data_IF_542239013433
#
_entry.id   IF_542239013433
#
_cell.length_a   1.000
_cell.length_b   1.000
_cell.length_c   1.000
_cell.angle_alpha   90.00
_cell.angle_beta   90.00
_cell.angle_gamma   90.00
#
_symmetry.space_group_name_H-M   'P 1'
#
loop_
_entity.id
_entity.type
_entity.pdbx_description
1 polymer ?
#
# COMPACT_ATOMS: atom_id res chain seq x y z
N UNK A 1 1.79 34.29 -10.06
CA UNK A 1 3.02 34.20 -9.89
C UNK A 1 3.96 33.31 -9.02
N UNK A 2 3.33 32.93 -8.30
CA UNK A 2 3.62 31.87 -7.06
C UNK A 2 3.79 30.36 -7.89
N UNK A 3 2.79 29.98 -7.98
CA UNK A 3 2.98 28.35 -8.57
C UNK A 3 4.41 28.39 -9.89
N UNK A 4 4.21 29.08 -10.48
CA UNK A 4 5.85 29.32 -11.97
C UNK A 4 7.37 29.36 -10.80
N UNK A 5 7.25 29.68 -9.52
CA UNK A 5 8.44 29.42 -8.55
C UNK A 5 8.01 28.53 -7.95
N UNK A 6 7.52 28.16 -7.51
CA UNK A 6 7.59 26.58 -6.95
C UNK A 6 7.97 25.52 -7.88
N UNK A 7 7.24 25.19 -9.32
CA UNK A 7 7.83 24.03 -9.71
C UNK A 7 9.41 24.45 -10.32
N UNK A 8 9.89 25.57 -10.57
CA UNK A 8 10.88 26.41 -10.78
C UNK A 8 11.86 25.85 -9.54
N UNK A 9 11.61 25.94 -8.43
CA UNK A 9 12.21 25.29 -7.26
C UNK A 9 12.21 23.91 -7.13
N UNK A 10 11.08 22.95 -7.81
CA UNK A 10 10.86 21.46 -7.62
C UNK A 10 11.97 20.98 -8.15
N UNK A 11 12.17 21.84 -9.82
CA UNK A 11 12.80 21.31 -10.69
C UNK A 11 14.25 21.52 -10.83
N UNK A 12 14.50 22.56 -9.87
CA UNK A 12 15.95 22.94 -9.71
C UNK A 12 16.63 21.85 -7.96
N UNK A 13 16.03 21.60 -7.42
CA UNK A 13 16.01 20.57 -6.11
C UNK A 13 16.26 19.33 -6.78
N UNK A 14 14.98 19.16 -7.51
CA UNK A 14 15.47 17.31 -8.55
C UNK A 14 16.80 17.41 -9.07
N UNK A 15 17.15 18.84 -9.64
CA UNK A 15 18.72 18.70 -10.49
C UNK A 15 19.64 18.73 -9.68
N UNK A 16 19.53 19.36 -8.19
CA UNK A 16 20.76 19.25 -7.73
C UNK A 16 20.87 18.02 -6.94
N UNK A 17 19.93 17.60 -6.81
CA UNK A 17 19.77 16.33 -5.99
C UNK A 17 20.41 14.92 -7.50
N UNK A 18 20.22 15.19 -8.21
CA UNK A 18 20.52 14.15 -9.72
C UNK A 18 22.39 14.50 -9.36
N UNK A 19 22.76 15.54 -9.58
CA UNK A 19 23.99 16.15 -9.32
C UNK A 19 25.14 15.64 -8.61
N UNK A 20 24.30 15.80 -7.46
CA UNK A 20 25.20 14.93 -6.41
C UNK A 20 25.04 13.64 -5.91
N UNK A 21 23.97 12.80 -7.18
CA UNK A 21 23.81 11.13 -6.69
C UNK A 21 25.48 10.57 -7.37
N UNK A 22 25.90 9.75 -6.29
CA UNK A 22 27.23 9.14 -6.51
C UNK A 22 26.66 8.70 -8.25
N UNK A 23 27.53 8.27 -9.02
CA UNK A 23 27.27 8.00 -10.16
C UNK A 23 28.07 6.50 -9.75
N UNK A 24 27.12 5.27 -10.16
CA UNK A 24 26.97 3.62 -9.61
C UNK A 24 28.88 3.88 -10.93
N UNK A 25 29.47 3.23 -10.43
CA UNK A 25 30.97 2.78 -11.20
C UNK A 25 30.11 2.20 -12.43
N UNK A 26 30.68 2.65 -13.31
CA UNK A 26 30.72 2.12 -14.95
C UNK A 26 30.92 0.78 -15.16
N UNK A 27 30.23 -0.22 -14.14
CA UNK A 27 30.75 -1.71 -14.14
C UNK A 27 31.40 -1.98 -16.16
N UNK A 28 32.39 -2.37 -16.10
CA UNK A 28 32.84 -2.55 -17.67
C UNK A 28 32.13 -3.70 -18.48
N UNK A 29 31.45 -3.50 -19.81
CA UNK A 29 30.92 -3.69 -21.04
C UNK A 29 30.81 -5.15 -20.33
N UNK A 30 29.28 -5.55 -20.66
CA UNK A 30 29.73 -7.14 -20.22
C UNK A 30 30.40 -8.29 -21.27
N UNK A 31 31.11 -8.87 -20.77
CA UNK A 31 31.75 -9.67 -21.39
C UNK A 31 30.99 -10.65 -22.02
N UNK A 32 31.12 -10.73 -23.19
CA UNK A 32 30.45 -11.67 -24.56
C UNK A 32 31.08 -13.06 -23.84
N UNK A 33 30.26 -13.61 -22.88
CA UNK A 33 30.18 -15.43 -22.54
C UNK A 33 28.89 -15.87 -23.19
N UNK A 34 28.97 -16.07 -24.14
CA UNK A 34 27.87 -17.04 -25.13
C UNK A 34 28.26 -18.41 -24.51
N UNK A 35 27.69 -18.39 -23.26
CA UNK A 35 27.33 -19.75 -22.80
C UNK A 35 26.19 -19.93 -22.25
N UNK A 36 24.85 -19.98 -22.57
CA UNK A 36 23.92 -21.08 -21.57
C UNK A 36 22.69 -19.68 -21.49
N UNK A 37 22.40 -19.05 -21.87
CA UNK A 37 21.51 -17.75 -21.50
C UNK A 37 19.81 -18.12 -21.87
N UNK A 38 19.22 -18.83 -20.70
CA UNK A 38 18.05 -19.10 -20.43
C UNK A 38 16.92 -18.23 -21.20
N UNK A 39 16.37 -18.30 -22.07
CA UNK A 39 15.01 -17.25 -22.54
C UNK A 39 14.66 -16.15 -21.66
N UNK A 40 15.01 -14.95 -22.07
CA UNK A 40 14.62 -13.70 -21.55
C UNK A 40 13.26 -13.91 -20.82
N UNK A 41 12.18 -14.85 -21.62
CA UNK A 41 11.16 -14.83 -21.26
C UNK A 41 11.05 -15.89 -19.90
N UNK A 42 11.48 -16.92 -19.88
CA UNK A 42 11.81 -17.47 -18.71
C UNK A 42 12.06 -16.84 -17.41
N UNK A 43 13.28 -16.35 -17.41
CA UNK A 43 13.43 -15.39 -16.45
C UNK A 43 12.46 -14.61 -15.53
N UNK A 44 11.60 -13.96 -16.88
CA UNK A 44 10.72 -13.11 -16.47
C UNK A 44 9.49 -13.77 -15.35
N UNK A 45 8.91 -15.09 -15.83
CA UNK A 45 8.19 -15.87 -14.74
C UNK A 45 9.15 -16.53 -13.17
N UNK A 46 10.62 -16.52 -13.55
CA UNK A 46 11.19 -17.30 -12.02
C UNK A 46 10.48 -16.66 -10.99
N UNK A 47 10.68 -15.31 -10.58
CA UNK A 47 9.80 -15.04 -9.15
C UNK A 47 8.52 -15.74 -9.26
N UNK A 48 7.89 -16.04 -9.99
CA UNK A 48 6.46 -16.64 -9.76
C UNK A 48 6.53 -18.17 -9.23
N UNK A 49 7.85 -19.10 -9.39
CA UNK A 49 7.79 -19.90 -9.06
C UNK A 49 8.54 -20.56 -7.95
N UNK A 50 8.95 -19.21 -7.14
CA UNK A 50 9.42 -18.98 -5.97
C UNK A 50 8.37 -18.97 -4.51
N UNK A 51 7.79 -19.69 -4.46
CA UNK A 51 6.96 -19.40 -3.26
C UNK A 51 6.94 -18.22 -2.27
N UNK A 52 8.17 -18.01 -1.29
CA UNK A 52 8.27 -17.01 -1.13
C UNK A 52 7.72 -15.77 -1.62
N UNK A 53 8.19 -15.25 -2.81
CA UNK A 53 7.68 -14.50 -3.86
C UNK A 53 6.34 -14.37 -4.10
N UNK A 54 5.79 -15.19 -4.29
CA UNK A 54 4.20 -15.17 -4.47
C UNK A 54 3.04 -15.24 -2.90
N UNK A 55 3.80 -15.88 -1.89
CA UNK A 55 3.26 -15.20 -0.40
C UNK A 55 2.95 -13.75 -0.60
N UNK A 56 4.09 -13.64 -0.39
CA UNK A 56 4.16 -12.22 -0.21
C UNK A 56 3.47 -11.24 -1.55
N UNK A 57 3.49 -11.37 -2.50
CA UNK A 57 3.05 -10.66 -3.76
C UNK A 57 0.92 -10.66 -2.99
N UNK A 58 0.94 -12.14 -2.61
CA UNK A 58 -0.88 -12.31 -2.50
C UNK A 58 -1.24 -11.35 -1.12
N UNK A 59 -0.37 -11.39 -0.17
CA UNK A 59 -0.56 -10.18 0.79
C UNK A 59 -0.41 -9.17 0.29
N UNK A 60 0.44 -8.67 -0.83
CA UNK A 60 0.47 -7.34 -0.91
C UNK A 60 -0.89 -7.06 -1.50
N UNK A 61 -0.86 -7.61 -2.78
CA UNK A 61 -2.30 -7.30 -3.97
C UNK A 61 -3.51 -7.65 -2.69
N UNK A 62 -3.49 -8.36 -2.09
CA UNK A 62 -4.64 -8.12 -0.70
C UNK A 62 -5.24 -6.62 0.01
N UNK A 63 -3.69 -6.58 0.57
CA UNK A 63 -3.76 -5.31 1.16
C UNK A 63 -3.78 -3.88 0.60
N UNK A 64 -3.49 -4.36 -0.48
CA UNK A 64 -3.09 -2.75 -1.57
C UNK A 64 -4.42 -2.52 -2.08
N UNK A 65 -5.29 -3.68 -2.99
CA UNK A 65 -6.79 -3.86 -2.69
C UNK A 65 -7.52 -3.01 -1.38
N UNK A 66 -7.10 -3.58 -0.30
CA UNK A 66 -8.04 -2.67 0.69
C UNK A 66 -7.89 -1.50 0.93
N UNK A 67 -6.36 -1.27 0.48
CA UNK A 67 -5.96 0.28 0.37
C UNK A 67 -6.64 1.79 -0.65
N UNK A 68 -6.86 0.83 -1.70
CA UNK A 68 -7.02 1.26 -2.87
C UNK A 68 -8.59 1.57 -2.74
N UNK A 69 -9.28 0.63 -2.16
CA UNK A 69 -10.74 1.03 -2.38
C UNK A 69 -11.20 2.61 -1.29
N UNK A 70 -10.84 2.84 -0.17
CA UNK A 70 -10.83 4.18 0.51
C UNK A 70 -10.38 5.25 -0.27
N UNK A 71 -9.21 5.24 -1.16
CA UNK A 71 -8.36 6.19 -1.69
C UNK A 71 -9.87 6.75 -3.19
N UNK A 72 -10.04 5.83 -3.46
CA UNK A 72 -11.40 5.77 -4.82
C UNK A 72 -12.54 6.51 -4.54
N UNK A 73 -13.07 5.93 -2.87
CA UNK A 73 -14.55 6.54 -2.91
C UNK A 73 -13.98 7.90 -1.89
N UNK A 74 -13.15 8.38 -0.92
CA UNK A 74 -12.93 9.07 -0.02
C UNK A 74 -14.09 10.66 -0.40
N UNK A 75 -13.89 10.89 -2.00
CA UNK A 75 -14.64 12.10 -2.00
C UNK A 75 -15.89 11.94 -2.21
N UNK A 76 -16.36 11.00 -2.64
CA UNK A 76 -18.20 10.30 -2.04
C UNK A 76 -18.48 10.31 -0.53
N UNK A 77 -17.73 9.63 -0.13
CA UNK A 77 -18.03 9.63 1.09
C UNK A 77 -17.88 11.19 1.85
N UNK A 78 -16.42 11.89 1.91
CA UNK A 78 -16.75 13.09 2.32
C UNK A 78 -17.97 13.68 2.10
N UNK A 79 -18.19 14.27 0.56
CA UNK A 79 -18.94 14.66 -0.12
C UNK A 79 -20.44 14.64 0.55
N UNK A 80 -20.97 13.16 -0.06
CA UNK A 80 -22.39 13.41 0.29
C UNK A 80 -22.39 12.21 1.44
N UNK A 81 -21.59 12.09 2.35
CA UNK A 81 -21.69 11.01 3.76
C UNK A 81 -21.77 12.28 4.91
N UNK A 82 -20.89 12.67 5.12
CA UNK A 82 -19.92 13.76 5.57
C UNK A 82 -20.72 15.04 5.55
N UNK A 83 -21.42 15.61 4.36
CA UNK A 83 -21.63 16.37 3.81
C UNK A 83 -20.21 17.87 3.97
N UNK A 84 -18.97 17.27 4.11
CA UNK A 84 -18.00 18.33 4.03
C UNK A 84 -17.48 19.29 3.12
N UNK A 85 -16.88 20.34 3.20
CA UNK A 85 -16.78 21.16 2.22
C UNK A 85 -15.41 20.72 1.76
N UNK A 86 -15.04 21.32 0.49
CA UNK A 86 -14.16 21.32 -0.44
C UNK A 86 -12.49 21.83 0.58
N UNK A 87 -13.01 22.72 1.29
CA UNK A 87 -11.43 22.88 2.24
C UNK A 87 -11.05 21.85 3.20
N UNK A 88 -12.29 21.30 3.66
CA UNK A 88 -12.23 20.23 4.64
C UNK A 88 -11.97 18.87 4.02
N UNK A 89 -12.15 18.93 2.87
CA UNK A 89 -11.88 17.45 1.80
C UNK A 89 -10.58 17.65 1.89
N UNK A 90 -9.89 18.59 1.14
CA UNK A 90 -8.53 18.37 1.50
C UNK A 90 -7.82 18.48 2.40
N UNK A 91 -7.88 19.37 3.37
CA UNK A 91 -7.62 18.93 5.08
C UNK A 91 -7.66 17.61 5.41
N UNK A 92 -8.41 16.73 5.23
CA UNK A 92 -8.64 15.20 5.14
C UNK A 92 -7.04 14.89 4.82
N UNK A 93 -6.93 15.22 3.63
CA UNK A 93 -5.93 14.45 2.79
C UNK A 93 -4.62 14.96 3.23
N UNK A 94 -4.19 15.91 3.76
CA UNK A 94 -3.01 16.98 4.13
C UNK A 94 -3.23 16.21 5.91
N UNK A 95 -3.78 15.63 6.49
CA UNK A 95 -3.76 15.61 7.87
C UNK A 95 -3.79 13.74 7.30
N UNK A 96 -3.69 12.81 6.26
CA UNK A 96 -3.63 10.90 6.20
C UNK A 96 -2.49 11.16 5.81
N UNK A 97 -1.88 12.09 5.02
CA UNK A 97 -0.35 11.78 4.17
C UNK A 97 0.24 12.44 4.77
N UNK A 98 0.39 13.67 5.95
CA UNK A 98 1.40 14.10 6.68
C UNK A 98 1.85 13.07 8.00
N UNK A 99 0.41 12.81 8.36
CA UNK A 99 0.13 11.88 9.25
C UNK A 99 1.40 10.64 8.67
N UNK A 100 1.17 9.99 7.61
CA UNK A 100 1.87 8.67 7.30
C UNK A 100 3.24 9.10 7.06
N UNK A 101 3.73 9.87 6.26
CA UNK A 101 5.04 10.67 6.23
C UNK A 101 5.93 10.93 7.74
N UNK A 102 4.74 11.31 9.02
CA UNK A 102 5.66 11.82 10.54
C UNK A 102 5.66 10.42 10.67
N UNK A 103 5.00 9.47 10.67
CA UNK A 103 5.23 8.02 11.26
C UNK A 103 6.03 6.75 11.05
N UNK A 104 6.44 7.46 9.82
CA UNK A 104 7.72 6.72 9.55
C UNK A 104 8.97 5.96 10.31
N UNK A 105 9.15 7.14 11.09
CA UNK A 105 10.39 6.98 11.89
C UNK A 105 9.89 6.13 12.74
N UNK A 106 9.06 6.56 13.63
CA UNK A 106 7.94 5.38 14.04
C UNK A 106 7.79 4.07 14.10
N UNK A 107 7.66 3.90 12.58
CA UNK A 107 7.15 2.43 12.34
C UNK A 107 9.34 1.69 11.89
N UNK A 108 9.46 2.50 11.53
CA UNK A 108 11.46 2.03 11.64
C UNK A 108 11.96 1.41 13.09
N UNK A 109 11.39 1.72 14.18
CA UNK A 109 12.08 1.66 15.36
C UNK A 109 10.78 0.24 15.83
N UNK A 110 9.61 0.51 15.55
CA UNK A 110 8.74 -1.35 15.84
C UNK A 110 9.41 -2.05 14.64
N UNK A 111 10.24 -1.93 13.49
CA UNK A 111 10.41 -2.60 12.45
C UNK A 111 11.26 -3.40 13.18
N UNK A 112 12.62 -2.57 13.75
CA UNK A 112 13.69 -2.85 14.55
C UNK A 112 13.77 -3.71 15.99
N UNK A 113 12.93 -3.41 16.30
CA UNK A 113 12.46 -4.24 17.81
C UNK A 113 11.70 -5.65 17.20
N UNK A 114 10.40 -5.88 16.40
CA UNK A 114 9.84 -6.85 15.93
C UNK A 114 10.02 -7.68 14.98
N UNK A 115 10.30 -7.42 13.66
CA UNK A 115 11.19 -6.94 12.68
C UNK A 115 9.73 -6.78 11.53
N UNK A 116 10.17 -6.91 10.47
CA UNK A 116 9.16 -6.26 9.56
C UNK A 116 8.12 -7.38 9.22
N UNK A 117 7.84 -8.29 9.27
CA UNK A 117 6.41 -8.65 8.95
C UNK A 117 5.53 -8.77 10.17
N UNK A 118 6.10 -8.26 11.17
CA UNK A 118 5.57 -8.18 12.57
C UNK A 118 4.97 -6.90 12.92
N UNK A 119 5.69 -5.95 12.08
CA UNK A 119 5.50 -4.64 11.91
C UNK A 119 4.61 -4.03 11.06
N UNK A 120 4.42 -4.99 9.60
CA UNK A 120 3.30 -4.96 8.94
C UNK A 120 1.99 -5.18 9.18
N UNK A 121 2.05 -6.12 10.22
CA UNK A 121 0.23 -6.94 10.65
C UNK A 121 -0.30 -5.95 12.22
N UNK A 122 1.58 -5.26 12.70
CA UNK A 122 0.80 -4.11 13.47
C UNK A 122 0.13 -2.87 12.75
N UNK A 123 0.68 -2.24 11.39
CA UNK A 123 -0.09 -1.88 10.79
C UNK A 123 -0.90 -1.89 10.34
N UNK A 124 -1.75 -2.85 9.78
CA UNK A 124 -3.15 -3.45 9.12
C UNK A 124 -3.73 -3.63 10.11
N UNK A 125 -3.32 -3.87 11.92
CA UNK A 125 -4.50 -3.97 12.40
C UNK A 125 -4.51 -2.87 13.07
N UNK A 126 -4.05 -1.89 12.97
CA UNK A 126 -3.91 -0.46 13.22
C UNK A 126 -4.87 0.41 12.53
N UNK A 127 -4.79 0.09 11.31
CA UNK A 127 -5.20 0.69 10.18
C UNK A 127 -6.74 0.55 10.31
N UNK A 128 -7.34 -1.14 10.51
CA UNK A 128 -8.57 -1.78 10.98
C UNK A 128 -9.50 -1.22 12.24
N UNK A 129 -8.66 -0.91 13.15
CA UNK A 129 -8.66 -0.61 14.62
C UNK A 129 -9.28 0.80 14.30
N UNK A 130 -8.61 1.94 13.67
CA UNK A 130 -8.85 3.13 13.45
C UNK A 130 -10.37 3.19 12.22
N UNK A 131 -9.56 2.57 11.45
CA UNK A 131 -10.71 3.21 10.29
C UNK A 131 -11.95 2.41 9.93
N UNK A 132 -12.70 0.88 11.04
CA UNK A 132 -13.54 1.03 10.81
C UNK A 132 -14.50 1.85 11.71
N UNK A 133 -14.05 2.58 12.12
CA UNK A 133 -15.40 3.80 13.03
C UNK A 133 -16.08 4.71 11.73
N UNK A 134 -15.18 4.59 10.53
CA UNK A 134 -15.54 5.75 9.34
C UNK A 134 -17.69 4.76 9.12
N UNK A 135 -18.14 3.39 9.08
CA UNK A 135 -18.78 3.00 9.08
C UNK A 135 -20.05 3.65 10.09
N UNK A 136 -19.78 4.34 11.24
CA UNK A 136 -20.90 4.89 11.72
C UNK A 136 -20.96 6.57 11.88
N UNK A 137 -20.06 7.13 10.98
CA UNK A 137 -19.83 8.53 11.02
C UNK A 137 -21.13 8.94 9.95
N UNK A 138 -21.84 9.87 10.13
CA UNK A 138 -22.77 10.73 9.91
C UNK A 138 -22.36 12.05 9.59
N UNK A 139 -23.31 12.50 8.81
CA UNK A 139 -23.35 14.17 8.24
C UNK A 139 -23.05 14.60 9.63
N UNK A 140 -21.97 15.71 9.28
CA UNK A 140 -21.35 16.82 10.18
C UNK A 140 -20.37 16.56 11.09
N UNK A 141 -20.12 15.17 11.17
CA UNK A 141 -18.89 14.59 12.05
C UNK A 141 -17.58 14.89 11.31
N UNK A 142 -17.73 16.16 10.82
CA UNK A 142 -15.97 16.36 10.30
C UNK A 142 -14.87 16.43 11.23
N UNK A 143 -14.93 16.73 12.05
CA UNK A 143 -13.47 16.66 13.33
C UNK A 143 -13.43 14.85 13.86
N UNK A 144 -14.29 14.52 13.88
CA UNK A 144 -14.38 12.50 14.09
C UNK A 144 -13.65 12.19 12.32
N UNK A 145 -13.88 12.45 11.87
CA UNK A 145 -13.26 12.17 10.67
C UNK A 145 -11.92 12.84 10.12
N UNK A 146 -11.54 13.81 10.93
CA UNK A 146 -10.08 13.99 10.52
C UNK A 146 -9.37 13.46 11.39
N UNK A 147 -9.65 12.81 12.88
CA UNK A 147 -9.43 12.38 13.30
C UNK A 147 -8.75 10.90 13.29
N UNK A 148 -9.96 10.20 12.35
CA UNK A 148 -9.52 8.86 10.92
C UNK A 148 -8.64 9.01 10.81
N UNK A 149 -8.76 10.23 9.70
CA UNK A 149 -7.70 10.12 8.89
C UNK A 149 -6.17 10.30 9.40
N UNK A 150 -5.73 10.80 10.91
CA UNK A 150 -4.96 10.66 11.55
C UNK A 150 -4.10 9.83 11.70
N UNK A 151 -4.96 9.15 11.87
CA UNK A 151 -4.65 7.74 12.80
C UNK A 151 -4.67 6.42 11.68
N UNK A 152 -5.05 6.74 10.58
CA UNK A 152 -4.93 5.78 9.39
C UNK A 152 -4.28 6.34 8.37
N UNK A 153 -3.92 7.42 8.54
CA UNK A 153 -2.44 8.20 8.11
C UNK A 153 -1.31 7.32 8.53
N UNK A 154 -1.36 7.37 9.81
CA UNK A 154 -0.10 6.91 10.71
C UNK A 154 0.10 5.31 10.46
N UNK A 155 -1.34 4.28 10.36
CA UNK A 155 -0.86 3.01 9.52
C UNK A 155 -0.44 3.38 8.29
N UNK A 156 -0.46 4.19 7.54
CA UNK A 156 -0.19 4.18 6.40
C UNK A 156 1.22 4.15 6.27
N UNK A 157 2.09 4.96 7.00
CA UNK A 157 3.23 4.39 7.08
C UNK A 157 4.58 3.30 6.92
N UNK A 158 3.31 2.49 7.59
CA UNK A 158 3.48 0.91 8.03
C UNK A 158 3.76 -0.07 6.55
N UNK A 159 2.22 0.28 5.47
CA UNK A 159 1.96 0.31 4.16
C UNK A 159 3.18 0.63 3.20
N UNK A 160 3.67 1.79 3.40
CA UNK A 160 4.89 2.17 2.76
C UNK A 160 6.26 1.92 2.64
N UNK A 161 7.11 1.44 4.48
CA UNK A 161 7.83 1.46 4.35
C UNK A 161 8.14 -0.40 4.66
N UNK A 162 7.44 -1.17 4.83
CA UNK A 162 7.26 -2.34 5.18
C UNK A 162 7.48 -3.39 3.65
N UNK A 163 6.40 -3.54 2.85
CA UNK A 163 6.31 -4.39 1.83
C UNK A 163 7.80 -4.02 0.78
N UNK A 164 8.21 -2.74 0.09
CA UNK A 164 9.32 -2.80 -0.05
C UNK A 164 10.48 -3.28 0.30
N UNK A 165 10.77 -3.01 1.81
CA UNK A 165 11.82 -3.61 2.52
C UNK A 165 11.55 -5.59 2.70
N UNK A 166 10.85 -5.71 2.59
CA UNK A 166 10.53 -7.61 2.54
C UNK A 166 10.61 -7.88 1.22
N UNK A 167 10.48 -6.93 0.11
CA UNK A 167 10.54 -7.77 -1.72
C UNK A 167 12.29 -7.42 -1.57
N UNK A 168 13.05 -5.81 -0.94
CA UNK A 168 14.27 -6.00 -1.01
C UNK A 168 15.16 -7.07 -0.55
N UNK A 169 14.52 -7.51 0.83
CA UNK A 169 15.21 -8.46 1.62
C UNK A 169 15.05 -10.07 0.81
N UNK A 170 13.62 -10.00 0.61
CA UNK A 170 13.84 -11.63 -0.21
C UNK A 170 14.50 -11.96 -1.76
N UNK A 171 14.28 -10.38 -2.40
CA UNK A 171 15.57 -10.84 -3.84
C UNK A 171 17.23 -10.67 -3.27
N UNK A 172 17.51 -10.38 -2.16
CA UNK A 172 18.55 -10.65 -1.31
C UNK A 172 18.83 -12.00 -1.27
N UNK A 173 17.53 -12.76 -0.33
CA UNK A 173 18.13 -13.74 -0.08
C UNK A 173 17.63 -14.58 -0.95
N UNK A 174 17.14 -14.47 -2.25
CA UNK A 174 17.05 -15.54 -3.53
C UNK A 174 18.59 -15.72 -4.49
N UNK A 175 19.62 -14.79 -4.13
CA UNK A 175 20.30 -15.00 -4.74
C UNK A 175 20.89 -14.05 -6.51
N UNK A 176 18.92 -12.87 -6.35
CA UNK A 176 19.27 -12.89 -7.89
C UNK A 176 19.75 -11.30 -7.51
N UNK A 177 20.37 -10.67 -6.74
CA UNK A 177 20.73 -9.64 -7.18
C UNK A 177 21.79 -9.21 -8.34
N UNK A 178 21.34 -8.80 -9.09
CA UNK A 178 22.29 -8.17 -10.01
C UNK A 178 22.30 -8.68 -11.66
N UNK A 179 21.47 -9.95 -11.62
CA UNK A 179 21.66 -10.50 -12.23
C UNK A 179 19.66 -10.51 -12.78
N UNK A 180 18.60 -10.91 -11.95
CA UNK A 180 17.05 -11.20 -11.97
C UNK A 180 16.40 -9.88 -11.41
N UNK A 181 16.69 -8.66 -10.52
CA UNK A 181 16.07 -7.53 -9.52
C UNK A 181 15.21 -7.47 -10.62
N UNK A 182 15.19 -7.16 -12.13
CA UNK A 182 14.37 -6.39 -12.84
C UNK A 182 12.90 -7.37 -13.34
N UNK A 183 13.28 -8.93 -12.79
CA UNK A 183 11.31 -9.49 -13.12
C UNK A 183 10.65 -9.27 -11.56
N UNK A 184 11.73 -9.46 -10.17
CA UNK A 184 10.69 -9.46 -9.09
C UNK A 184 10.49 -8.00 -9.15
N UNK A 185 11.00 -7.11 -9.30
CA UNK A 185 10.62 -5.43 -9.12
C UNK A 185 9.35 -5.49 -10.48
N UNK A 186 9.23 -5.79 -11.35
CA UNK A 186 8.62 -5.86 -12.83
C UNK A 186 6.99 -6.32 -12.35
N UNK A 187 7.29 -7.82 -11.83
CA UNK A 187 6.12 -7.98 -10.83
C UNK A 187 5.68 -7.13 -9.72
N UNK A 188 6.00 -6.59 -9.08
CA UNK A 188 5.86 -6.25 -7.88
C UNK A 188 5.32 -4.46 -8.78
N UNK A 189 5.84 -4.12 -9.58
CA UNK A 189 5.24 -2.66 -10.46
C UNK A 189 3.93 -2.96 -10.70
N UNK A 190 4.02 -4.50 -11.62
CA UNK A 190 2.48 -4.54 -12.00
C UNK A 190 1.60 -4.85 -11.05
N UNK A 191 1.61 -5.37 -9.81
CA UNK A 191 0.74 -6.20 -8.81
C UNK A 191 0.35 -4.53 -8.07
N UNK A 192 1.35 -3.29 -8.11
CA UNK A 192 1.16 -1.65 -7.70
C UNK A 192 -0.31 -1.63 -8.44
N UNK A 193 0.21 -1.40 -10.10
CA UNK A 193 -1.08 -0.67 -10.87
C UNK A 193 -1.89 -1.90 -10.74
N UNK A 194 -2.37 -2.62 -11.04
CA UNK A 194 -3.08 -3.77 -10.85
C UNK A 194 -4.23 -3.01 -9.64
N UNK A 195 -3.59 -3.25 -8.24
CA UNK A 195 -4.24 -2.60 -6.91
C UNK A 195 -5.11 -1.62 -7.64
N UNK A 196 -4.68 -0.86 -8.04
CA UNK A 196 -4.69 0.96 -8.51
C UNK A 196 -6.13 0.42 -9.43
N UNK A 197 -6.40 -0.43 -10.31
CA UNK A 197 -6.73 -0.48 -11.44
C UNK A 197 -8.28 -1.18 -11.02
N UNK A 198 -7.90 -1.95 -10.23
CA UNK A 198 -8.94 -3.11 -9.22
C UNK A 198 -9.77 -2.41 -8.75
N UNK A 199 -9.16 -1.37 -7.76
CA UNK A 199 -10.03 -0.35 -7.31
C UNK A 199 -10.33 0.58 -7.52
N UNK A 200 -10.42 0.67 -8.78
CA UNK A 200 -11.23 2.31 -9.43
C UNK A 200 -11.85 1.54 -10.29
N UNK A 201 -11.91 0.32 -11.05
CA UNK A 201 -12.80 -0.24 -11.81
C UNK A 201 -14.00 -1.12 -10.95
N UNK A 202 -13.46 -1.36 -9.87
CA UNK A 202 -14.47 -2.48 -9.36
C UNK A 202 -15.29 -1.55 -8.25
N UNK A 203 -14.90 -0.57 -7.89
CA UNK A 203 -15.73 0.03 -6.18
C UNK A 203 -17.04 0.91 -6.89
N UNK A 204 -16.57 1.32 -8.26
CA UNK A 204 -17.82 2.38 -8.56
C UNK A 204 -19.00 1.35 -9.27
N UNK A 205 -18.91 0.44 -10.19
CA UNK A 205 -19.67 -0.85 -10.03
C UNK A 205 -20.62 -1.40 -8.90
N UNK A 206 -19.63 -1.80 -7.89
CA UNK A 206 -19.91 -2.16 -6.32
C UNK A 206 -21.09 -1.24 -6.13
N UNK A 207 -20.49 0.02 -5.76
CA UNK A 207 -22.04 1.01 -5.36
C UNK A 207 -22.94 1.17 -6.42
N UNK A 208 -22.61 1.10 -7.65
CA UNK A 208 -24.18 1.44 -8.26
C UNK A 208 -24.73 0.11 -8.01
N UNK A 209 -24.61 -1.08 -8.15
CA UNK A 209 -25.15 -2.23 -8.41
C UNK A 209 -25.55 -2.49 -6.56
N UNK A 210 -25.13 -1.55 -5.81
CA UNK A 210 -25.96 -1.68 -4.09
C UNK A 210 -26.76 -0.35 -3.93
N UNK A 211 -27.10 0.53 -5.19
CA UNK A 211 -27.98 1.31 -5.62
C UNK A 211 -27.60 2.91 -4.84
N UNK A 212 -26.15 3.00 -4.45
CA UNK A 212 -25.66 4.16 -4.76
C UNK A 212 -25.38 4.90 -5.91
N UNK A 213 -25.91 6.09 -5.96
CA UNK A 213 -25.53 7.26 -7.09
C UNK A 213 -24.69 8.31 -6.57
N UNK A 214 -23.45 8.72 -7.42
CA UNK A 214 -23.00 9.55 -6.64
C UNK A 214 -24.19 11.21 -6.68
N UNK A 215 -24.49 11.74 -5.59
CA UNK A 215 -24.77 12.78 -5.23
C UNK A 215 -26.24 12.71 -4.54
N UNK A 216 -26.38 11.21 -4.19
CA UNK A 216 -27.93 10.57 -3.61
C UNK A 216 -27.88 11.21 -1.96
N UNK A 217 -29.17 11.32 -2.12
CA UNK A 217 -29.46 11.75 -0.51
C UNK A 217 -30.61 11.01 -0.18
N UNK A 218 -30.53 9.55 -0.25
CA UNK A 218 -31.10 8.61 0.01
C UNK A 218 -30.40 8.06 1.39
N UNK A 219 -31.06 7.59 2.90
CA UNK A 219 -30.04 7.65 3.60
C UNK A 219 -29.64 5.98 3.66
N UNK A 220 -30.64 5.27 3.04
CA UNK A 220 -30.30 3.73 2.52
C UNK A 220 -28.62 3.82 1.45
N UNK A 221 -28.57 4.35 1.01
CA UNK A 221 -27.43 4.47 -0.21
C UNK A 221 -26.03 4.95 0.34
N UNK A 222 -26.27 5.79 1.27
CA UNK A 222 -25.77 6.65 2.24
C UNK A 222 -25.20 6.05 2.98
N UNK A 223 -26.08 4.78 3.45
CA UNK A 223 -25.61 3.83 4.70
C UNK A 223 -24.70 2.38 4.34
N UNK A 224 -24.94 2.40 2.82
CA UNK A 224 -24.30 1.40 1.95
C UNK A 224 -22.99 1.76 1.44
N UNK A 225 -23.11 2.87 0.99
CA UNK A 225 -21.48 3.97 0.91
C UNK A 225 -20.55 4.02 2.34
N UNK A 226 -20.88 4.47 3.05
CA UNK A 226 -20.32 4.38 4.55
C UNK A 226 -20.00 2.73 4.87
N UNK A 227 -21.15 2.28 4.30
CA UNK A 227 -19.98 0.28 4.83
C UNK A 227 -19.50 -0.32 3.99
N UNK A 228 -19.22 0.18 2.54
CA UNK A 228 -18.27 -0.32 2.02
C UNK A 228 -17.44 0.70 1.64
N UNK A 229 -17.55 2.08 1.76
CA UNK A 229 -15.97 2.67 2.29
C UNK A 229 -15.01 2.11 3.90
N UNK A 230 -16.00 1.95 4.83
CA UNK A 230 -15.31 1.41 5.83
C UNK A 230 -15.00 -0.01 5.79
N UNK A 231 -16.29 -0.98 5.68
CA UNK A 231 -16.20 -2.28 6.05
C UNK A 231 -15.59 -2.95 5.48
N UNK A 232 -15.36 -3.11 3.80
CA UNK A 232 -14.79 -3.65 2.86
C UNK A 232 -13.61 -3.79 3.08
N UNK A 233 -12.91 -2.75 3.26
CA UNK A 233 -11.12 -2.25 3.50
C UNK A 233 -11.21 -3.20 4.54
N UNK A 234 -11.66 -2.99 5.88
CA UNK A 234 -11.21 -3.35 7.07
C UNK A 234 -11.52 -4.86 7.00
N UNK A 235 -12.42 -6.01 6.07
CA UNK A 235 -12.59 -6.96 6.19
C UNK A 235 -10.99 -7.25 5.08
N UNK A 236 -11.05 -7.21 4.24
CA UNK A 236 -9.78 -7.21 3.02
C UNK A 236 -8.75 -6.97 3.58
N UNK A 237 -7.89 -6.16 4.46
CA UNK A 237 -7.28 -5.93 5.32
C UNK A 237 -6.83 -6.84 6.68
N UNK A 238 -7.70 -7.39 7.02
CA UNK A 238 -7.76 -8.62 8.24
C UNK A 238 -7.52 -9.97 7.23
N UNK A 239 -8.35 -10.10 5.84
CA UNK A 239 -7.63 -10.96 5.25
C UNK A 239 -5.99 -11.23 4.97
N UNK A 240 -6.01 -9.91 4.34
CA UNK A 240 -4.23 -9.70 3.99
C UNK A 240 -3.21 -10.04 5.66
N UNK A 241 -4.09 -9.38 6.18
CA UNK A 241 -3.48 -9.47 7.84
C UNK A 241 -3.36 -11.24 8.68
N UNK A 242 -4.18 -12.17 8.23
CA UNK A 242 -3.91 -14.10 8.09
C UNK A 242 -3.52 -14.40 7.31
N UNK A 243 -3.37 -13.96 5.89
CA UNK A 243 -2.45 -14.35 4.98
C UNK A 243 -0.74 -13.80 5.50
N UNK A 244 -0.51 -12.59 5.83
CA UNK A 244 0.70 -12.41 6.44
C UNK A 244 1.10 -13.39 7.48
N UNK A 245 0.40 -13.54 8.40
CA UNK A 245 0.36 -14.35 9.61
C UNK A 245 0.19 -15.88 9.52
N UNK A 246 -0.29 -16.06 8.61
CA UNK A 246 -0.34 -17.59 7.97
C UNK A 246 1.42 -17.93 6.96
N UNK A 247 1.11 -17.35 6.31
CA UNK A 247 1.99 -17.69 5.12
C UNK A 247 3.89 -17.19 5.05
N UNK A 248 3.58 -16.30 6.16
CA UNK A 248 4.77 -15.34 6.45
C UNK A 248 5.58 -15.20 7.80
N UNK A 249 4.73 -15.37 8.45
CA UNK A 249 5.16 -15.37 10.03
C UNK A 249 5.26 -17.16 10.67
N UNK A 250 4.60 -17.83 10.33
CA UNK A 250 4.11 -18.64 10.83
C UNK A 250 5.05 -20.02 10.28
N UNK A 251 5.09 -19.69 9.09
CA UNK A 251 5.97 -20.77 7.98
C UNK A 251 7.54 -20.44 8.56
N UNK A 252 7.82 -19.50 8.84
CA UNK A 252 9.15 -19.57 9.35
C UNK A 252 9.79 -20.10 10.42
N UNK A 253 8.60 -20.41 11.60
CA UNK A 253 9.06 -21.04 12.75
C UNK A 253 8.01 -22.39 11.93
N UNK A 254 8.43 -23.80 11.79
CA UNK A 254 8.26 -24.79 12.02
C UNK A 254 8.06 -24.93 13.47
N UNK A 255 7.56 -25.61 13.88
CA UNK A 255 6.81 -25.89 15.47
C UNK A 255 8.62 -27.24 15.88
N UNK A 256 9.17 -26.91 16.20
CA UNK A 256 9.80 -27.64 16.48
C UNK A 256 9.42 -28.83 17.38
N UNK A 257 9.31 -29.70 16.68
CA UNK A 257 8.58 -31.20 16.92
C UNK A 257 9.24 -31.77 17.68
N UNK A 258 8.97 -32.18 18.52
CA UNK A 258 9.69 -33.27 19.61
C UNK A 258 10.04 -34.68 19.05
N UNK A 259 11.19 -34.19 19.06
CA UNK A 259 12.04 -35.60 18.45
C UNK A 259 11.80 -36.54 19.88
N UNK A 260 10.97 -37.89 19.83
CA UNK A 260 11.41 -38.70 20.56
C UNK A 260 12.60 -39.31 21.03
#
# INVERSE_FOLDING_TARGET
GTMRGACALALLAGWLALGQAPRPPFSAAPQEGHEGREPRYRQLWLPLTQAPFRRLLAVFLCNGIASAIPAALMLFFAQDRLQATSPQIALFLVLYFVSGALSMPGWLRVVRRFGLERAWLAGMLLAVACFGWAAALQGGQVAAFAVICVLSGAALGADLAVPGALLALLIERSGAQGTNDGAYLGWWNLATKLNLALAAGATLPLLQWLGYLPGSQDPLALQRLAWIYALLPCALKLMAAWLLHRLLITSRNPPQGVTP
#
